data_IF_914912327400
#
_entry.id   IF_914912327400
#
_cell.length_a   1.000
_cell.length_b   1.000
_cell.length_c   1.000
_cell.angle_alpha   90.00
_cell.angle_beta   90.00
_cell.angle_gamma   90.00
#
_symmetry.space_group_name_H-M   'P 1'
#
loop_
_entity.id
_entity.type
_entity.pdbx_description
1 polymer ?
#
# COMPACT_ATOMS: atom_id res chain seq x y z
N UNK A 1 11.03 -10.00 13.61
CA UNK A 1 9.54 -9.56 12.33
C UNK A 1 9.79 -10.44 11.60
N UNK A 2 8.66 -10.25 10.63
CA UNK A 2 8.96 -11.28 9.65
C UNK A 2 10.56 -11.13 8.53
N UNK A 3 10.58 -9.28 8.53
CA UNK A 3 11.54 -8.75 7.92
C UNK A 3 13.27 -9.41 8.58
N UNK A 4 13.04 -9.84 10.00
CA UNK A 4 14.15 -10.38 10.35
C UNK A 4 14.52 -11.77 9.65
N UNK A 5 13.53 -12.10 8.77
CA UNK A 5 14.17 -13.65 8.48
C UNK A 5 14.53 -13.53 6.79
N UNK A 6 14.85 -12.47 6.35
CA UNK A 6 15.02 -12.09 5.48
C UNK A 6 14.31 -11.86 4.38
N UNK A 7 12.92 -12.02 4.66
CA UNK A 7 11.70 -11.37 3.62
C UNK A 7 12.02 -10.07 3.24
N UNK A 8 11.68 -9.68 1.77
CA UNK A 8 11.51 -8.22 1.73
C UNK A 8 9.46 -8.47 2.00
N UNK A 9 9.25 -7.44 2.44
CA UNK A 9 7.86 -7.09 3.53
C UNK A 9 7.08 -5.92 2.47
N UNK A 10 5.71 -6.31 2.25
CA UNK A 10 5.61 -5.30 2.31
C UNK A 10 3.88 -5.11 2.57
N UNK A 11 2.93 -3.50 3.09
CA UNK A 11 1.83 -3.79 3.37
C UNK A 11 1.14 -2.53 3.36
N UNK A 12 -0.16 -2.45 2.34
CA UNK A 12 -0.96 -1.22 1.61
C UNK A 12 -2.50 -1.62 1.66
N UNK A 13 -3.07 -0.45 1.97
CA UNK A 13 -4.73 -0.55 2.14
C UNK A 13 -5.16 0.94 1.12
N UNK A 14 -6.04 0.33 0.33
CA UNK A 14 -6.70 1.66 -0.59
C UNK A 14 -7.59 2.70 -0.16
N UNK A 15 -8.07 2.62 1.26
CA UNK A 15 -8.78 3.39 2.00
C UNK A 15 -8.17 3.91 2.96
N UNK A 16 -7.44 5.18 2.91
CA UNK A 16 -6.61 5.61 3.95
C UNK A 16 -7.03 6.09 5.38
N UNK A 17 -8.29 7.02 5.47
CA UNK A 17 -9.36 7.69 6.45
C UNK A 17 -9.75 6.33 7.42
N UNK A 18 -10.01 4.90 6.46
CA UNK A 18 -10.76 3.99 7.55
C UNK A 18 -9.44 2.46 7.49
N UNK A 19 -8.31 2.88 7.54
CA UNK A 19 -7.43 2.05 6.97
C UNK A 19 -7.30 1.15 8.38
N UNK A 20 -7.15 -0.58 8.82
CA UNK A 20 -6.81 -1.50 9.82
C UNK A 20 -6.18 -1.16 10.67
N UNK A 21 -4.88 0.09 10.94
CA UNK A 21 -4.08 0.28 11.58
C UNK A 21 -4.01 1.94 11.86
N UNK A 22 -4.76 3.01 11.49
CA UNK A 22 -5.09 4.38 11.74
C UNK A 22 -6.56 5.05 11.86
N UNK A 23 -7.59 4.01 11.69
CA UNK A 23 -8.84 4.20 12.25
C UNK A 23 -9.10 4.15 13.38
N UNK A 24 -9.28 5.31 14.26
CA UNK A 24 -9.23 5.56 15.49
C UNK A 24 -7.87 5.62 16.23
N UNK A 25 -6.79 5.20 15.70
CA UNK A 25 -5.48 4.85 16.03
C UNK A 25 -4.39 5.69 15.09
N UNK A 26 -3.01 6.18 16.07
CA UNK A 26 -2.03 6.70 15.38
C UNK A 26 -1.22 6.16 14.12
N UNK A 27 -1.25 4.83 14.23
CA UNK A 27 -0.85 4.39 13.02
C UNK A 27 0.88 3.89 13.76
N UNK A 28 1.68 3.74 13.00
CA UNK A 28 2.84 3.06 13.10
C UNK A 28 3.69 4.52 13.22
N UNK A 29 4.40 4.74 13.74
CA UNK A 29 6.00 5.37 14.13
C UNK A 29 6.55 4.79 13.22
N UNK A 30 7.13 3.71 13.15
CA UNK A 30 8.03 2.80 12.56
C UNK A 30 7.61 1.54 11.91
N UNK A 31 7.06 1.78 10.40
CA UNK A 31 6.26 0.83 9.78
C UNK A 31 7.08 -0.95 9.90
N UNK A 32 6.34 -2.20 10.20
CA UNK A 32 7.18 -3.11 10.65
C UNK A 32 6.87 -3.67 9.37
N UNK A 33 7.40 -2.96 8.18
CA UNK A 33 7.20 -3.49 7.17
C UNK A 33 8.25 -2.69 5.89
N UNK A 34 9.03 -3.57 4.98
CA UNK A 34 10.26 -2.52 4.07
C UNK A 34 9.08 -1.22 3.16
N UNK A 35 8.24 -1.89 2.59
CA UNK A 35 7.26 -1.06 2.07
C UNK A 35 5.72 -0.69 2.35
N UNK A 36 5.17 0.45 3.03
CA UNK A 36 4.64 0.70 4.04
C UNK A 36 3.71 1.75 2.57
N UNK A 37 2.48 1.67 2.21
CA UNK A 37 1.66 2.02 1.35
C UNK A 37 0.94 3.43 1.14
N UNK A 38 1.06 3.46 2.93
CA UNK A 38 0.11 4.09 3.48
C UNK A 38 0.52 5.89 2.48
N UNK A 39 1.85 6.51 3.09
CA UNK A 39 2.29 7.64 2.30
C UNK A 39 2.22 8.18 0.70
N UNK A 40 2.07 6.89 0.24
CA UNK A 40 1.89 7.30 -1.48
C UNK A 40 0.26 7.61 -1.89
N UNK A 41 -0.80 6.67 -0.69
CA UNK A 41 -1.86 6.78 -1.03
C UNK A 41 -2.41 8.02 -0.12
N UNK A 42 -1.97 8.55 0.78
CA UNK A 42 -2.35 10.12 1.35
C UNK A 42 -1.71 10.96 0.01
N UNK A 43 -0.76 10.91 -0.46
CA UNK A 43 -0.56 12.36 -1.40
C UNK A 43 -1.02 11.85 -2.69
N UNK A 44 -1.38 10.49 -2.91
CA UNK A 44 -2.32 10.31 -4.40
C UNK A 44 -3.73 10.90 -4.13
N UNK A 45 -4.49 10.48 -3.01
CA UNK A 45 -5.85 11.04 -2.55
C UNK A 45 -6.01 12.67 -2.64
N UNK A 46 -5.01 13.57 -1.69
CA UNK A 46 -4.72 14.56 -1.89
C UNK A 46 -4.54 15.47 -3.02
N UNK A 47 -4.11 14.58 -4.56
CA UNK A 47 -4.23 15.71 -5.41
C UNK A 47 -5.61 16.22 -6.18
N UNK A 48 -5.88 16.85 -6.28
CA UNK A 48 -6.93 17.46 -7.43
C UNK A 48 -7.86 16.55 -8.35
N UNK A 49 -6.23 16.25 -8.68
CA UNK A 49 -7.15 14.57 -9.98
C UNK A 49 -7.13 13.66 -9.55
N UNK A 50 -7.18 13.23 -8.05
CA UNK A 50 -7.95 12.02 -7.60
C UNK A 50 -9.41 12.12 -7.26
N UNK A 51 -10.35 11.22 -7.83
CA UNK A 51 -11.78 10.85 -8.07
C UNK A 51 -12.14 10.06 -7.53
N UNK A 52 -13.25 9.93 -7.27
CA UNK A 52 -13.77 8.48 -6.72
C UNK A 52 -13.30 7.20 -7.45
N UNK A 53 -12.74 6.19 -7.04
CA UNK A 53 -12.05 5.07 -7.92
C UNK A 53 -10.81 5.20 -8.58
N UNK A 54 -10.51 6.46 -8.71
CA UNK A 54 -9.13 7.15 -9.68
C UNK A 54 -8.33 7.92 -8.67
N UNK A 55 -7.02 7.54 -9.88
CA UNK A 55 -5.86 8.89 -9.44
C UNK A 55 -5.10 9.40 -10.67
N UNK A 56 -6.23 10.49 -10.90
CA UNK A 56 -5.72 10.84 -12.54
C UNK A 56 -6.80 9.78 -13.21
N UNK A 57 -5.98 9.33 -14.49
CA UNK A 57 -6.06 8.63 -15.73
C UNK A 57 -5.90 7.03 -15.39
N UNK A 58 -5.37 6.40 -13.60
CA UNK A 58 -5.13 5.49 -13.65
C UNK A 58 -6.17 5.08 -12.51
N UNK A 59 -7.05 3.80 -12.52
CA UNK A 59 -8.06 3.64 -11.41
C UNK A 59 -7.07 2.93 -10.25
N UNK A 60 -8.04 3.19 -8.67
CA UNK A 60 -7.28 2.92 -7.94
C UNK A 60 -6.90 1.10 -7.99
N UNK A 61 -7.48 0.40 -8.19
CA UNK A 61 -7.08 -1.24 -8.32
C UNK A 61 -6.31 -1.37 -9.21
N UNK A 62 -5.96 -0.52 -10.39
CA UNK A 62 -4.33 -0.42 -11.63
C UNK A 62 -3.52 0.38 -10.29
N UNK A 63 -3.91 0.89 -9.62
CA UNK A 63 -2.24 1.67 -8.63
C UNK A 63 -2.47 0.40 -7.92
N UNK A 64 -3.21 -0.16 -7.33
CA UNK A 64 -2.86 -1.14 -6.07
C UNK A 64 -1.83 -2.82 -6.84
N UNK A 65 -2.41 -2.94 -7.84
CA UNK A 65 -1.96 -4.14 -8.67
C UNK A 65 -0.55 -4.02 -8.96
N UNK A 66 -0.32 -2.45 -9.81
CA UNK A 66 1.16 -1.87 -9.78
C UNK A 66 2.12 -1.60 -9.24
N UNK A 67 1.68 -1.78 -7.86
CA UNK A 67 2.30 -1.67 -6.83
C UNK A 67 2.90 -3.05 -6.51
N UNK A 68 1.94 -4.06 -6.53
CA UNK A 68 2.67 -5.63 -6.02
C UNK A 68 2.95 -5.94 -7.37
N UNK A 69 3.02 -5.39 -8.70
CA UNK A 69 4.00 -6.04 -9.45
C UNK A 69 5.43 -5.43 -9.43
N UNK A 70 5.22 -4.19 -9.28
CA UNK A 70 6.74 -3.70 -8.94
C UNK A 70 7.64 -4.09 -7.88
N UNK A 71 6.62 -4.55 -7.00
CA UNK A 71 7.49 -5.00 -5.57
C UNK A 71 7.95 -6.35 -5.95
N UNK A 72 7.32 -7.25 -7.11
CA UNK A 72 7.71 -8.25 -7.22
C UNK A 72 8.65 -8.56 -8.07
N UNK A 73 9.09 -7.31 -9.18
CA UNK A 73 10.34 -6.83 -10.20
C UNK A 73 11.20 -6.59 -9.99
N UNK A 74 11.48 -5.59 -8.62
CA UNK A 74 12.37 -5.19 -7.79
C UNK A 74 12.65 -6.29 -6.82
N UNK A 75 12.53 -7.12 -6.70
CA UNK A 75 12.74 -7.86 -6.01
C UNK A 75 13.29 -9.73 -6.48
N UNK A 76 13.74 -9.33 -7.77
CA UNK A 76 13.84 -10.72 -8.40
C UNK A 76 14.14 -11.75 -7.58
N UNK A 77 15.12 -11.88 -6.63
CA UNK A 77 15.82 -13.03 -5.80
C UNK A 77 15.61 -12.99 -4.39
N UNK A 78 14.63 -12.07 -3.85
CA UNK A 78 14.69 -12.17 -2.25
C UNK A 78 13.20 -12.74 -2.11
N UNK A 79 13.10 -13.59 -0.98
CA UNK A 79 11.28 -14.40 -0.43
C UNK A 79 10.75 -12.83 -0.34
N UNK A 80 9.64 -12.78 -0.56
CA UNK A 80 8.53 -11.60 -0.50
C UNK A 80 7.51 -12.18 0.52
N UNK A 81 6.90 -11.46 1.59
CA UNK A 81 5.62 -11.07 1.99
C UNK A 81 4.95 -9.85 1.76
N UNK A 82 3.60 -9.72 0.55
CA UNK A 82 2.66 -9.33 0.34
C UNK A 82 1.53 -9.01 1.06
N UNK A 83 0.80 -8.35 1.81
CA UNK A 83 -0.58 -8.40 2.85
C UNK A 83 -0.76 -7.15 2.03
N UNK A 84 -1.91 -6.83 1.38
CA UNK A 84 -2.89 -5.84 0.82
C UNK A 84 -4.24 -5.98 1.16
N UNK A 85 -4.44 -5.16 1.64
CA UNK A 85 -6.60 -5.03 1.53
C UNK A 85 -6.83 -3.93 0.51
N UNK A 86 -7.61 -4.65 -0.31
CA UNK A 86 -8.25 -4.05 -1.43
C UNK A 86 -10.05 -3.75 -0.97
N UNK A 87 -10.78 -2.29 -0.12
CA UNK A 87 -11.68 -1.75 0.02
C UNK A 87 -12.96 -1.52 -0.47
N UNK A 88 -12.12 -0.60 -1.60
CA UNK A 88 -12.90 0.54 -2.61
C UNK A 88 -14.12 -0.34 -3.49
N UNK A 89 -13.50 -1.42 -3.76
CA UNK A 89 -14.89 -1.92 -4.45
C UNK A 89 -15.27 -2.92 -3.80
N UNK A 90 -15.82 -3.40 -2.68
CA UNK A 90 -16.90 -4.57 -1.76
C UNK A 90 -18.06 -3.71 -1.61
#
# INVERSE_FOLDING_TARGET
MINDSGYVTQWAEDMQFVGTFQYRLKGFRDPPVDHYGRPFYLFAESKKTSKPFCFGSITRFQAMFDWIRNFFDMYPHQPKFSYLFHADYS
#
